data_IF_950756515999
#
_entry.id   IF_950756515999
#
_cell.length_a   1.000
_cell.length_b   1.000
_cell.length_c   1.000
_cell.angle_alpha   90.00
_cell.angle_beta   90.00
_cell.angle_gamma   90.00
#
_symmetry.space_group_name_H-M   'P 1'
#
loop_
_entity.id
_entity.type
_entity.pdbx_description
1 polymer ?
#
# COMPACT_ATOMS: atom_id res chain seq x y z
N UNK A 1 20.86 12.91 -0.80
CA UNK A 1 21.06 11.23 -1.06
C UNK A 1 19.64 10.82 -1.72
N UNK A 2 19.39 10.70 -3.33
CA UNK A 2 18.10 10.28 -3.78
C UNK A 2 18.50 8.57 -3.49
N UNK A 3 17.49 7.96 -2.86
CA UNK A 3 17.07 6.64 -2.56
C UNK A 3 16.93 5.79 -3.70
N UNK A 4 18.39 5.23 -4.24
CA UNK A 4 18.46 3.90 -4.56
C UNK A 4 17.49 3.07 -6.08
N UNK A 5 16.92 3.68 -6.80
CA UNK A 5 16.79 3.73 -8.35
C UNK A 5 17.07 4.06 -9.35
N UNK A 6 17.75 3.48 -10.23
CA UNK A 6 19.03 3.67 -12.02
C UNK A 6 17.32 3.89 -12.48
N UNK A 7 17.71 4.94 -13.43
CA UNK A 7 17.09 5.49 -14.93
C UNK A 7 16.71 4.54 -15.74
N UNK A 8 17.36 3.32 -15.30
CA UNK A 8 17.06 2.05 -16.77
C UNK A 8 16.08 1.21 -15.40
N UNK A 9 15.93 1.16 -14.72
CA UNK A 9 14.59 0.49 -13.80
C UNK A 9 13.73 1.43 -13.45
N UNK A 10 13.60 2.42 -13.80
CA UNK A 10 12.26 3.59 -13.85
C UNK A 10 11.86 3.25 -15.41
N UNK A 11 12.78 3.78 -16.47
CA UNK A 11 12.39 2.69 -17.73
C UNK A 11 11.51 1.32 -18.00
N UNK A 12 11.94 0.42 -17.11
CA UNK A 12 11.47 -0.89 -16.92
C UNK A 12 10.17 -0.61 -16.74
N UNK A 13 9.86 -0.13 -15.46
CA UNK A 13 8.34 -0.19 -15.08
C UNK A 13 7.60 0.45 -16.02
N UNK A 14 8.10 1.82 -16.41
CA UNK A 14 7.38 2.21 -17.20
C UNK A 14 6.73 1.17 -18.77
N UNK A 15 7.61 0.54 -19.32
CA UNK A 15 7.74 -0.62 -20.13
C UNK A 15 6.74 -1.29 -19.96
N UNK A 16 6.81 -1.71 -18.33
CA UNK A 16 6.16 -2.88 -17.85
C UNK A 16 4.81 -2.21 -17.79
N UNK A 17 4.48 -0.81 -17.59
CA UNK A 17 3.14 -0.70 -17.26
C UNK A 17 2.79 -0.59 -19.05
N UNK A 18 3.05 0.38 -19.82
CA UNK A 18 2.51 -0.31 -20.93
C UNK A 18 2.05 -1.59 -21.34
N UNK A 19 3.04 -2.32 -21.19
CA UNK A 19 2.89 -3.68 -21.90
C UNK A 19 1.19 -4.24 -21.04
N UNK A 20 0.80 -4.42 -19.72
CA UNK A 20 -0.18 -5.08 -18.67
C UNK A 20 -1.24 -3.93 -19.12
N UNK A 21 -1.13 -2.25 -19.66
CA UNK A 21 -2.36 -2.14 -20.26
C UNK A 21 -3.00 -2.63 -21.47
N UNK A 22 -1.74 -2.55 -22.56
CA UNK A 22 -2.47 -3.91 -23.70
C UNK A 22 -2.68 -5.02 -23.15
N UNK A 23 -2.47 -6.14 -22.40
CA UNK A 23 -2.99 -7.04 -21.41
C UNK A 23 -4.17 -7.07 -21.14
N UNK A 24 -4.54 -5.69 -20.24
CA UNK A 24 -6.18 -5.52 -19.28
C UNK A 24 -6.39 -5.15 -20.34
N UNK A 25 -6.56 -4.63 -21.41
CA UNK A 25 -7.43 -4.14 -22.92
C UNK A 25 -8.06 -5.35 -23.52
N UNK A 26 -7.04 -6.38 -23.48
CA UNK A 26 -7.15 -7.82 -24.24
C UNK A 26 -8.06 -8.79 -23.69
N UNK A 27 -7.67 -8.47 -22.04
CA UNK A 27 -8.03 -9.39 -21.07
C UNK A 27 -8.51 -8.85 -19.15
N UNK A 28 -9.50 -7.49 -19.23
CA UNK A 28 -9.94 -7.02 -18.40
C UNK A 28 -10.46 -8.15 -16.85
N UNK A 29 -10.91 -9.25 -17.60
CA UNK A 29 -11.10 -10.28 -16.47
C UNK A 29 -10.16 -10.96 -15.46
N UNK A 30 -8.68 -11.13 -16.09
CA UNK A 30 -7.84 -11.37 -15.62
C UNK A 30 -6.95 -10.90 -14.73
N UNK A 31 -7.27 -10.63 -12.94
CA UNK A 31 -6.95 -10.01 -12.00
C UNK A 31 -5.63 -9.87 -11.51
N UNK A 32 -4.88 -10.83 -12.49
CA UNK A 32 -2.77 -11.06 -12.25
C UNK A 32 -2.82 -9.73 -12.93
N UNK A 33 -3.20 -9.41 -13.80
CA UNK A 33 -2.90 -8.34 -14.59
C UNK A 33 -3.14 -6.65 -14.02
N UNK A 34 -3.68 -6.72 -13.36
CA UNK A 34 -4.23 -5.50 -12.19
C UNK A 34 -3.76 -5.55 -10.95
N UNK A 35 -3.08 -6.59 -10.59
CA UNK A 35 -1.85 -6.64 -9.19
C UNK A 35 -1.02 -6.46 -10.37
N UNK A 36 -0.21 -7.01 -11.00
CA UNK A 36 1.25 -6.63 -11.86
C UNK A 36 0.99 -5.09 -12.70
N UNK A 37 0.17 -4.61 -13.38
CA UNK A 37 0.25 -3.20 -13.30
C UNK A 37 0.17 -2.08 -12.37
N UNK A 38 -0.55 -2.30 -10.91
CA UNK A 38 -0.12 -2.12 -9.69
C UNK A 38 1.22 -2.15 -9.27
N UNK A 39 1.69 -3.16 -9.27
CA UNK A 39 3.45 -3.64 -8.96
C UNK A 39 4.39 -2.34 -9.65
N UNK A 40 3.85 -2.28 -11.03
CA UNK A 40 4.29 -1.28 -11.98
C UNK A 40 4.56 0.09 -11.71
N UNK A 41 2.94 0.44 -11.37
CA UNK A 41 3.01 1.55 -11.02
C UNK A 41 3.47 2.20 -9.62
N UNK A 42 3.44 0.68 -8.66
CA UNK A 42 3.75 1.31 -6.99
C UNK A 42 5.51 1.33 -7.64
N UNK A 43 6.09 0.94 -8.26
CA UNK A 43 7.67 1.23 -8.30
C UNK A 43 8.15 2.62 -9.24
N UNK A 44 7.32 3.21 -9.88
CA UNK A 44 7.39 4.28 -10.17
C UNK A 44 6.84 5.53 -9.20
N UNK A 45 6.86 4.97 -7.80
CA UNK A 45 5.69 6.12 -6.84
C UNK A 45 4.76 6.49 -6.99
N UNK A 46 4.02 6.15 -7.63
CA UNK A 46 2.82 6.45 -8.17
C UNK A 46 1.40 5.90 -7.12
N UNK A 47 1.25 5.89 -5.65
CA UNK A 47 1.18 5.01 -4.84
C UNK A 47 -0.46 5.22 -4.53
N UNK A 48 -1.06 6.28 -5.02
CA UNK A 48 -2.86 6.48 -5.58
C UNK A 48 -2.90 5.57 -6.71
N UNK A 49 -2.32 5.47 -7.49
CA UNK A 49 -3.07 4.97 -8.82
C UNK A 49 -2.43 3.26 -8.80
N UNK A 50 -1.45 3.15 -7.87
CA UNK A 50 -1.04 1.55 -7.52
C UNK A 50 -2.34 0.77 -6.84
N UNK A 51 -3.12 2.27 -5.77
CA UNK A 51 -4.34 1.34 -4.64
C UNK A 51 -5.10 1.04 -5.85
N UNK A 52 -5.60 2.11 -6.64
CA UNK A 52 -6.87 1.96 -7.58
C UNK A 52 -6.86 0.63 -8.52
N UNK A 53 -5.43 0.23 -8.78
CA UNK A 53 -5.52 -1.28 -9.87
C UNK A 53 -5.06 -2.01 -8.94
N UNK A 54 -4.60 -2.37 -7.68
CA UNK A 54 -5.02 -3.24 -6.68
C UNK A 54 -6.07 -3.56 -6.19
N UNK A 55 -7.07 -2.33 -6.00
CA UNK A 55 -8.70 -2.80 -5.74
C UNK A 55 -9.09 -3.06 -7.01
N UNK A 56 -9.30 -2.82 -8.30
CA UNK A 56 -9.69 -3.47 -8.98
C UNK A 56 -9.33 -5.12 -8.92
N UNK A 57 -7.90 -5.65 -8.91
CA UNK A 57 -7.32 -6.41 -8.88
C UNK A 57 -8.56 -8.05 -7.99
N UNK A 58 -8.78 -6.69 -6.56
CA UNK A 58 -9.51 -7.33 -5.59
C UNK A 58 -11.01 -7.63 -6.03
N UNK A 59 -11.46 -6.76 -6.58
CA UNK A 59 -12.38 -6.62 -7.32
C UNK A 59 -12.82 -7.78 -7.73
N UNK A 60 -12.01 -8.14 -9.03
CA UNK A 60 -12.12 -9.40 -9.75
C UNK A 60 -11.85 -10.88 -8.75
N UNK A 61 -10.59 -10.57 -7.77
CA UNK A 61 -10.65 -11.91 -7.21
C UNK A 61 -10.44 -11.53 -5.61
N UNK A 62 -11.34 -11.02 -4.52
CA UNK A 62 -11.19 -10.79 -3.49
C UNK A 62 -10.53 -12.13 -2.39
N UNK A 63 -10.20 -12.91 -2.98
CA UNK A 63 -9.03 -13.77 -2.01
C UNK A 63 -7.82 -13.84 -2.69
N UNK A 64 -7.84 -12.26 -3.30
CA UNK A 64 -5.90 -12.29 -3.53
C UNK A 64 -5.23 -11.79 -2.47
N UNK A 65 -5.21 -12.80 -1.74
CA UNK A 65 -3.74 -12.25 -0.23
C UNK A 65 -2.76 -10.84 -1.16
N UNK A 66 -2.28 -11.41 -1.84
CA UNK A 66 -1.19 -10.24 -2.37
C UNK A 66 -1.18 -8.93 -2.79
N UNK A 67 -2.85 -8.47 -3.25
CA UNK A 67 -3.31 -8.04 -3.90
C UNK A 67 -3.60 -6.92 -3.10
N UNK A 68 -4.52 -7.71 -1.78
CA UNK A 68 -4.48 -6.52 -0.67
C UNK A 68 -3.18 -6.25 0.47
N UNK A 69 -2.44 -6.73 0.28
CA UNK A 69 -1.44 -6.82 1.12
C UNK A 69 -0.17 -5.51 0.55
N UNK A 70 -0.05 -5.75 -0.95
CA UNK A 70 0.67 -4.45 -1.58
C UNK A 70 -0.25 -3.24 -1.58
N UNK A 71 -1.69 -3.40 -1.73
CA UNK A 71 -2.57 -2.12 -1.21
C UNK A 71 -2.35 -1.40 0.29
N UNK A 72 -2.27 -1.85 0.80
CA UNK A 72 -1.76 -2.24 2.34
C UNK A 72 -0.35 -1.00 2.33
N UNK A 73 0.43 -1.65 1.64
CA UNK A 73 1.83 -1.33 1.16
C UNK A 73 1.81 -0.05 0.77
N UNK A 74 0.86 0.34 -0.18
CA UNK A 74 1.12 1.36 -0.51
C UNK A 74 0.20 2.58 0.01
N UNK A 75 -0.66 2.01 0.57
CA UNK A 75 -0.89 3.26 1.88
C UNK A 75 0.05 3.57 3.01
N UNK A 76 0.52 2.26 3.30
CA UNK A 76 2.17 3.03 4.32
C UNK A 76 2.65 4.12 3.63
N UNK A 77 2.96 4.14 2.58
CA UNK A 77 3.81 5.10 1.64
C UNK A 77 3.28 6.19 1.44
N UNK A 78 1.67 6.38 1.59
CA UNK A 78 0.55 7.72 1.53
C UNK A 78 0.51 7.94 2.88
N UNK A 79 1.15 7.90 4.03
CA UNK A 79 1.13 7.87 6.22
C UNK A 79 -0.39 7.18 6.08
N UNK A 80 -0.77 6.55 5.56
CA UNK A 80 -2.57 6.11 6.03
C UNK A 80 -2.75 4.66 6.79
N UNK A 81 -1.87 4.58 7.44
CA UNK A 81 -1.20 3.59 8.20
C UNK A 81 -2.56 2.87 9.09
N UNK A 82 -3.87 3.48 9.42
CA UNK A 82 -5.53 2.63 9.68
C UNK A 82 -5.77 2.05 8.61
N UNK A 83 -5.73 2.34 7.50
CA UNK A 83 -6.24 1.87 6.16
C UNK A 83 -5.29 0.59 5.47
N UNK A 84 -4.15 0.94 6.48
CA UNK A 84 -2.98 0.02 5.84
C UNK A 84 -3.04 -1.11 6.83
N UNK A 85 -3.36 -0.88 7.74
CA UNK A 85 -3.24 -1.90 8.92
C UNK A 85 -4.82 -2.88 8.99
N UNK A 86 -6.08 -2.22 8.43
CA UNK A 86 -7.29 -2.86 7.72
C UNK A 86 -6.83 -3.98 6.92
N UNK A 87 -5.81 -3.57 5.59
CA UNK A 87 -5.49 -4.70 4.91
C UNK A 87 -4.67 -5.69 5.18
N UNK A 88 -4.07 -5.60 5.97
CA UNK A 88 -3.12 -6.65 6.94
C UNK A 88 -4.06 -7.41 7.99
N UNK A 89 -5.34 -7.26 8.00
CA UNK A 89 -5.81 -7.88 9.22
C UNK A 89 -6.85 -8.48 8.02
N UNK A 90 -7.67 -7.93 6.79
CA UNK A 90 -8.28 -8.94 5.86
C UNK A 90 -6.87 -9.83 5.35
N UNK A 91 -5.90 -9.54 5.01
CA UNK A 91 -5.19 -10.81 4.58
C UNK A 91 -4.85 -12.33 5.46
N UNK A 92 -4.79 -11.63 6.69
CA UNK A 92 -4.43 -12.68 7.82
C UNK A 92 -5.62 -13.61 8.07
N UNK A 93 -7.00 -12.38 7.80
CA UNK A 93 -8.02 -13.60 7.78
C UNK A 93 -8.22 -14.42 6.32
N UNK A 94 -7.98 -14.19 5.49
CA UNK A 94 -8.32 -14.91 4.49
C UNK A 94 -6.94 -15.87 4.52
N UNK A 95 -5.85 -15.67 4.51
CA UNK A 95 -4.79 -16.72 5.10
C UNK A 95 -4.07 -16.44 6.27
N UNK A 96 -4.32 -17.21 7.18
CA UNK A 96 -3.77 -17.09 8.63
C UNK A 96 -2.47 -17.62 8.59
N UNK A 97 -1.66 -18.28 7.32
CA UNK A 97 -0.30 -18.52 7.22
C UNK A 97 0.36 -17.62 6.45
N UNK A 98 0.17 -15.68 6.76
CA UNK A 98 1.15 -15.09 5.66
C UNK A 98 1.76 -13.84 6.16
N UNK A 99 3.36 -14.77 6.34
CA UNK A 99 4.33 -13.80 6.69
C UNK A 99 4.30 -12.49 6.70
N UNK A 100 4.44 -12.21 4.93
CA UNK A 100 4.43 -10.63 4.65
C UNK A 100 3.07 -9.82 5.29
N UNK A 101 2.09 -9.83 5.81
CA UNK A 101 1.12 -9.69 6.00
C UNK A 101 1.41 -9.31 7.96
N UNK A 102 1.79 -10.82 8.64
CA UNK A 102 2.38 -10.42 9.87
C UNK A 102 3.45 -9.36 10.07
N UNK A 103 4.38 -9.53 8.89
CA UNK A 103 5.24 -8.14 9.08
C UNK A 103 5.11 -7.09 9.22
N UNK A 104 4.36 -6.48 7.67
CA UNK A 104 3.93 -5.15 7.40
C UNK A 104 2.96 -4.65 8.52
N UNK A 105 2.35 -6.01 9.24
CA UNK A 105 1.33 -5.15 10.10
C UNK A 105 2.31 -4.82 11.55
N UNK A 106 3.21 -5.80 11.99
CA UNK A 106 4.51 -5.40 12.90
C UNK A 106 5.15 -4.24 12.26
N UNK A 107 5.56 -4.00 11.47
CA UNK A 107 6.36 -2.49 10.88
C UNK A 107 5.14 -1.62 11.01
N UNK A 108 3.80 -1.73 10.89
CA UNK A 108 3.01 -0.54 11.18
C UNK A 108 2.57 -0.41 12.55
N UNK A 109 2.51 -1.28 13.56
CA UNK A 109 2.57 -1.42 15.12
C UNK A 109 3.57 0.06 15.61
N UNK A 110 4.68 -0.40 14.51
CA UNK A 110 5.84 -0.10 15.19
C UNK A 110 6.26 1.59 15.14
N UNK A 111 5.47 2.09 13.35
CA UNK A 111 5.27 2.91 12.94
C UNK A 111 4.65 4.30 13.91
N UNK A 112 3.16 3.29 14.03
CA UNK A 112 2.11 4.49 14.26
C UNK A 112 1.62 4.04 15.66
N UNK A 113 2.40 3.64 16.68
CA UNK A 113 2.35 3.85 18.15
C UNK A 113 3.18 5.20 18.40
N UNK A 114 4.23 5.21 18.11
CA UNK A 114 4.97 6.51 18.11
C UNK A 114 4.17 7.75 17.60
N UNK A 115 4.07 7.78 16.42
CA UNK A 115 2.93 8.75 16.25
C UNK A 115 1.44 8.89 16.95
N UNK A 116 0.85 8.17 17.26
CA UNK A 116 -0.10 7.96 18.26
C UNK A 116 -0.37 8.87 19.79
N UNK A 117 1.30 8.50 20.09
CA UNK A 117 1.95 8.65 21.19
C UNK A 117 2.44 10.39 20.95
N UNK A 118 2.86 10.75 19.86
CA UNK A 118 3.01 12.40 20.00
C UNK A 118 1.81 13.20 19.74
N UNK A 119 0.80 12.36 18.93
CA UNK A 119 -0.75 13.21 18.70
C UNK A 119 -1.38 13.21 20.22
N UNK A 120 -1.30 12.45 21.05
CA UNK A 120 -2.14 12.65 21.77
C UNK A 120 -1.18 13.57 22.90
N UNK A 121 -0.23 13.77 22.86
CA UNK A 121 0.91 14.46 23.87
C UNK A 121 0.84 16.13 23.32
N UNK A 122 0.51 16.04 22.13
CA UNK A 122 0.58 17.61 21.33
C UNK A 122 -1.10 18.00 21.60
N UNK A 123 -2.18 17.27 21.86
CA UNK A 123 -3.32 17.68 22.24
C UNK A 123 -3.37 18.08 23.76
N UNK A 124 -3.01 17.73 24.42
CA UNK A 124 -2.69 18.11 25.43
C UNK A 124 -2.43 19.28 26.12
N UNK A 125 -1.14 19.85 25.49
CA UNK A 125 0.04 20.74 25.88
C UNK A 125 -0.74 22.71 24.92
N UNK A 126 -2.05 22.17 24.47
CA UNK A 126 -2.82 23.46 24.07
C UNK A 126 -3.75 23.75 24.80
N UNK A 127 -4.16 23.22 26.05
CA UNK A 127 -4.58 23.28 27.00
C UNK A 127 -4.60 24.42 27.97
N UNK A 128 -3.23 24.60 28.12
CA UNK A 128 -2.61 25.14 29.47
C UNK A 128 -2.30 26.48 29.43
N UNK A 129 -2.44 27.29 28.21
CA UNK A 129 -2.31 28.54 28.28
C UNK A 129 -3.50 29.37 28.18
N UNK A 130 -4.53 29.87 29.24
CA UNK A 130 -5.20 30.75 29.53
C UNK A 130 -5.86 30.55 30.76
N UNK A 131 -5.07 30.88 31.46
CA UNK A 131 -5.30 32.10 33.07
C UNK A 131 -4.15 32.88 32.88
N UNK A 132 -4.74 33.78 33.01
CA UNK A 132 -4.99 35.27 33.62
C UNK A 132 -5.45 36.40 32.80
#
# INVERSE_FOLDING_TARGET
>A
MIGGKTLAEWQRYEAARESYDRAIALYPEFYGFWLYIGNAVYYLEKYEEAIAFYDKGIQLKEDCTSAGINRGIAMMKLERYEAANACCEKAIQIESNCPDAWYNQLVMHCVVNPLERLKASSRHGSSTQKSD
#
